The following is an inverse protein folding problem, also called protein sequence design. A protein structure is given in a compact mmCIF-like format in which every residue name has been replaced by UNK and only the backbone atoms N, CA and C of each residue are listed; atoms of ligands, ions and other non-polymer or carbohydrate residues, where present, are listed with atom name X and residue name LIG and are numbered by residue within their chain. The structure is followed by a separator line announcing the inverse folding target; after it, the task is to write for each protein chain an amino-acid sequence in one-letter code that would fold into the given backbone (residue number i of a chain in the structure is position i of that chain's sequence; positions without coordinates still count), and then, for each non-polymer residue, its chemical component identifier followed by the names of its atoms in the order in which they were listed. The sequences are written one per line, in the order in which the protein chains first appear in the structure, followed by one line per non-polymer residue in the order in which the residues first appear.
data_IF_979515132946
#
_entry.id   IF_979515132946
#
_cell.length_a   1.000
_cell.length_b   1.000
_cell.length_c   1.000
_cell.angle_alpha   90.00
_cell.angle_beta   90.00
_cell.angle_gamma   90.00
#
_symmetry.space_group_name_H-M   'P 1'
#
loop_
_entity.id
_entity.type
_entity.pdbx_description
1 polymer ?
#
# COMPACT_ATOMS: atom_id res chain seq x y z
N UNK A 1 4.42 9.64 12.68
CA UNK A 1 3.88 8.79 11.83
C UNK A 1 5.21 8.15 11.07
N UNK A 2 4.44 6.98 10.02
CA UNK A 2 5.43 5.94 9.25
C UNK A 2 4.62 5.60 8.12
N UNK A 3 5.22 5.85 6.72
CA UNK A 3 5.04 5.42 5.48
C UNK A 3 5.25 3.75 5.28
N UNK A 4 4.76 2.90 4.70
CA UNK A 4 5.10 2.17 4.46
C UNK A 4 5.18 1.52 2.71
N UNK A 5 5.72 1.37 2.21
CA UNK A 5 5.39 1.44 0.76
C UNK A 5 5.96 0.10 -0.51
N UNK A 6 5.15 -0.66 -0.75
CA UNK A 6 4.83 -2.11 -1.24
C UNK A 6 4.78 -1.42 -2.55
N UNK A 7 5.60 -2.38 -3.64
CA UNK A 7 5.84 -2.38 -5.42
C UNK A 7 4.99 -3.47 -5.99
N UNK A 8 4.48 -4.02 -6.40
CA UNK A 8 4.18 -4.96 -7.13
C UNK A 8 4.14 -4.92 -8.19
N UNK A 9 5.48 -5.49 -8.82
CA UNK A 9 5.55 -5.44 -10.06
C UNK A 9 4.97 -6.70 -11.19
N UNK A 10 4.10 -7.50 -11.04
CA UNK A 10 3.46 -8.54 -11.30
C UNK A 10 1.84 -8.35 -11.61
N UNK A 11 0.87 -9.23 -11.98
CA UNK A 11 -0.38 -8.89 -12.02
C UNK A 11 -1.14 -8.94 -10.70
N UNK A 12 -1.97 -8.47 -10.97
CA UNK A 12 -3.40 -7.81 -9.45
C UNK A 12 -4.01 -9.70 -8.94
N UNK A 13 -3.16 -10.20 -8.25
CA UNK A 13 -3.61 -11.13 -7.52
C UNK A 13 -3.75 -10.73 -6.15
N UNK A 14 -4.76 -11.01 -5.86
CA UNK A 14 -5.86 -10.73 -4.24
C UNK A 14 -4.64 -11.42 -3.18
N UNK A 15 -4.38 -12.16 -3.44
CA UNK A 15 -3.56 -13.14 -2.49
C UNK A 15 -1.75 -12.71 -2.42
N UNK A 16 -1.17 -12.02 -3.39
CA UNK A 16 -0.12 -11.19 -2.97
C UNK A 16 -0.40 -10.08 -2.17
N UNK A 17 -1.44 -9.30 -2.75
CA UNK A 17 -1.78 -7.96 -2.09
C UNK A 17 -1.92 -8.07 -0.73
N UNK A 18 -3.31 -9.09 -0.64
CA UNK A 18 -3.61 -8.86 0.89
C UNK A 18 -2.31 -10.19 1.78
N UNK A 19 -1.39 -10.87 0.82
CA UNK A 19 -0.42 -11.44 2.00
C UNK A 19 0.62 -10.44 2.17
N UNK A 20 0.82 -9.96 1.32
CA UNK A 20 2.10 -8.34 2.05
C UNK A 20 1.04 -7.57 3.30
N UNK A 21 0.09 -7.21 2.77
CA UNK A 21 -0.83 -6.40 4.08
C UNK A 21 -1.01 -7.23 5.31
N UNK A 22 -1.46 -8.38 5.25
CA UNK A 22 -1.28 -9.75 6.52
C UNK A 22 -0.17 -8.96 7.54
N UNK A 23 0.99 -9.63 6.44
CA UNK A 23 2.21 -9.97 6.84
C UNK A 23 2.49 -8.16 7.75
N UNK A 24 2.82 -7.57 6.78
CA UNK A 24 2.94 -5.95 7.73
C UNK A 24 2.17 -5.52 8.70
N UNK A 25 0.67 -5.80 8.29
CA UNK A 25 -0.48 -5.41 9.62
C UNK A 25 0.62 -6.55 11.12
N UNK A 26 0.56 -7.55 10.75
CA UNK A 26 0.89 -7.99 11.81
C UNK A 26 2.15 -8.11 12.19
N UNK A 27 3.54 -7.99 11.02
CA UNK A 27 4.63 -7.26 11.83
C UNK A 27 4.42 -5.72 12.47
N UNK A 28 4.50 -5.90 13.62
CA UNK A 28 4.22 -4.52 14.53
C UNK A 28 5.53 -4.10 14.72
N UNK A 29 6.39 -4.62 13.63
CA UNK A 29 8.26 -3.98 14.05
C UNK A 29 8.86 -4.57 12.61
N UNK A 30 9.44 -3.21 12.43
CA UNK A 30 10.41 -3.48 11.40
C UNK A 30 11.86 -3.99 12.32
N UNK A 31 12.78 -4.63 11.56
CA UNK A 31 13.92 -4.85 12.20
C UNK A 31 15.11 -4.89 10.47
N UNK A 32 15.99 -3.90 10.44
CA UNK A 32 16.52 -3.31 9.69
C UNK A 32 18.64 -3.49 9.90
N UNK A 33 19.18 -4.02 9.25
CA UNK A 33 20.40 -4.32 8.81
C UNK A 33 20.99 -3.46 9.25
N UNK A 34 20.74 -2.50 8.01
CA UNK A 34 21.66 -0.92 8.50
C UNK A 34 21.63 -0.57 9.84
N UNK A 35 20.19 -0.20 10.55
CA UNK A 35 20.19 -0.05 11.76
C UNK A 35 20.43 -0.89 13.05
N UNK A 36 21.74 -1.42 12.74
CA UNK A 36 22.39 -2.40 14.18
C UNK A 36 20.95 -3.20 14.79
N UNK A 37 20.41 -4.39 14.07
CA UNK A 37 19.69 -4.96 14.50
C UNK A 37 18.24 -3.98 15.36
N UNK A 38 18.16 -2.76 15.21
CA UNK A 38 17.53 -2.00 16.59
C UNK A 38 15.77 -2.79 15.75
N UNK A 39 15.04 -3.06 16.71
CA UNK A 39 13.48 -3.00 16.68
C UNK A 39 13.08 -1.78 16.34
N UNK A 40 12.20 -1.21 15.37
CA UNK A 40 11.78 -0.20 15.20
C UNK A 40 10.39 -0.32 15.14
N UNK A 41 9.74 0.09 16.37
CA UNK A 41 7.93 -0.32 16.24
C UNK A 41 6.89 0.78 15.50
N UNK A 42 5.95 0.15 14.64
CA UNK A 42 4.80 1.20 14.21
C UNK A 42 4.59 2.07 15.18
N UNK A 43 4.17 3.48 14.56
CA UNK A 43 4.34 4.49 15.13
C UNK A 43 2.55 4.78 15.01
N UNK A 44 2.05 5.53 15.86
CA UNK A 44 0.41 5.84 16.81
C UNK A 44 -0.76 5.40 14.91
N UNK A 45 0.45 6.36 13.72
CA UNK A 45 -0.14 6.37 12.45
C UNK A 45 0.60 6.10 11.65
N UNK A 46 0.20 5.18 10.91
CA UNK A 46 0.98 4.42 9.89
C UNK A 46 0.02 4.23 8.55
N UNK A 47 0.49 4.83 7.73
CA UNK A 47 -0.18 4.42 6.05
C UNK A 47 0.72 3.17 5.45
N UNK A 48 -0.15 2.43 4.90
CA UNK A 48 0.68 1.24 3.74
C UNK A 48 -0.08 2.14 2.45
N UNK A 49 1.00 1.89 1.64
CA UNK A 49 0.89 2.32 0.17
C UNK A 49 1.34 0.89 -0.90
N UNK A 50 0.22 0.26 -1.45
CA UNK A 50 0.45 -0.59 -2.39
C UNK A 50 0.60 0.04 -3.92
N UNK A 51 1.81 -0.13 -4.66
CA UNK A 51 1.70 0.16 -6.10
C UNK A 51 1.91 -0.69 -6.77
N UNK A 52 0.58 -0.89 -7.55
CA UNK A 52 0.66 -2.07 -8.63
C UNK A 52 1.08 -1.71 -9.83
N UNK A 53 1.57 -2.48 -10.78
CA UNK A 53 2.54 -2.19 -11.98
C UNK A 53 1.20 -2.00 -12.84
N UNK A 54 0.71 -1.05 -13.32
CA UNK A 54 -0.66 -1.58 -14.28
C UNK A 54 -0.30 -1.32 -15.86
N UNK A 55 0.66 -1.72 -16.22
CA UNK A 55 1.27 -1.91 -17.23
C UNK A 55 1.31 -3.27 -17.82
N UNK A 56 1.10 -3.93 -16.53
CA UNK A 56 0.86 -5.52 -16.71
C UNK A 56 -0.34 -6.07 -16.71
N UNK A 57 -1.42 -5.15 -15.83
CA UNK A 57 -2.24 -5.98 -15.87
C UNK A 57 -3.78 -4.64 -15.99
N UNK A 58 -3.35 -3.12 -16.75
CA UNK A 58 -4.88 -2.97 -16.88
C UNK A 58 -4.31 -3.19 -18.66
N UNK A 59 -5.11 -4.00 -18.98
CA UNK A 59 -5.36 -4.10 -20.78
C UNK A 59 -6.98 -3.41 -20.73
N UNK A 60 -7.00 -2.90 -21.68
CA UNK A 60 -7.97 -2.33 -22.16
C UNK A 60 -9.26 -3.73 -22.77
N UNK A 61 -10.37 -3.13 -21.69
CA UNK A 61 -11.48 -3.82 -21.83
C UNK A 61 -11.72 -5.33 -20.31
N UNK A 62 -10.46 -5.05 -19.19
CA UNK A 62 -10.44 -5.91 -17.99
C UNK A 62 -10.81 -4.52 -17.13
N UNK A 63 -11.79 -5.82 -16.22
CA UNK A 63 -11.92 -5.16 -14.85
C UNK A 63 -10.92 -5.09 -13.97
N UNK A 64 -9.38 -5.00 -14.06
CA UNK A 64 -8.64 -5.23 -13.16
C UNK A 64 -8.74 -3.91 -12.35
N UNK A 65 -9.08 -2.57 -13.22
CA UNK A 65 -8.90 -1.50 -12.28
C UNK A 65 -10.36 -1.47 -11.00
N UNK A 66 -11.47 -1.61 -11.25
CA UNK A 66 -12.27 -2.11 -10.21
C UNK A 66 -12.03 -3.09 -9.26
N UNK A 67 -11.66 -4.14 -9.84
CA UNK A 67 -11.18 -5.35 -8.48
C UNK A 67 -9.93 -4.62 -7.72
N UNK A 68 -9.41 -3.49 -8.50
CA UNK A 68 -8.32 -3.00 -6.96
C UNK A 68 -9.30 -1.91 -6.00
N UNK A 69 -9.94 -1.72 -6.74
CA UNK A 69 -10.51 -0.64 -5.97
C UNK A 69 -11.75 -1.04 -5.07
N UNK A 70 -11.95 -2.32 -5.47
CA UNK A 70 -12.96 -3.19 -4.35
C UNK A 70 -11.71 -3.91 -2.93
N UNK A 71 -10.71 -3.90 -3.72
CA UNK A 71 -9.86 -4.42 -2.62
C UNK A 71 -9.23 -3.38 -1.38
N UNK A 72 -8.92 -2.31 -1.88
CA UNK A 72 -8.81 -1.35 -1.83
C UNK A 72 -9.77 -1.17 -0.43
N UNK A 73 -11.00 -0.92 -1.01
CA UNK A 73 -11.79 -0.74 0.22
C UNK A 73 -12.25 -1.46 1.16
N UNK A 74 -12.21 -3.14 0.98
CA UNK A 74 -12.26 -4.00 1.71
C UNK A 74 -11.24 -4.23 2.81
N UNK A 75 -9.84 -3.75 2.40
CA UNK A 75 -8.81 -3.49 3.00
C UNK A 75 -8.84 -2.35 4.20
N UNK A 76 -9.42 -1.31 3.47
CA UNK A 76 -9.77 -0.23 4.22
C UNK A 76 -10.68 -0.37 5.80
N UNK A 77 -10.91 -1.10 5.23
CA UNK A 77 -12.63 -1.32 6.04
C UNK A 77 -11.88 -2.03 7.26
N UNK A 78 -11.25 -2.99 7.13
CA UNK A 78 -9.98 -3.82 8.11
C UNK A 78 -9.35 -2.73 9.40
N UNK A 79 -8.31 -1.50 8.66
CA UNK A 79 -7.27 -1.88 9.29
C UNK A 79 -8.15 -0.16 10.34
N UNK A 80 -7.21 -0.34 11.24
CA UNK A 80 -6.57 -1.09 11.98
C UNK A 80 -6.99 -2.45 12.50
N UNK A 81 -6.42 -3.41 11.86
CA UNK A 81 -5.99 -4.64 12.61
C UNK A 81 -6.20 -5.18 13.79
N UNK A 82 -7.07 -5.59 14.50
CA UNK A 82 -7.02 -5.78 15.99
C UNK A 82 -6.45 -4.62 16.65
N UNK A 83 -6.95 -3.14 16.78
CA UNK A 83 -6.68 -2.02 17.03
C UNK A 83 -5.14 -1.76 16.50
N UNK A 84 -4.23 -2.14 16.05
CA UNK A 84 -2.85 -2.15 16.17
C UNK A 84 -2.24 -1.87 14.76
N UNK A 85 -1.03 -1.49 14.51
CA UNK A 85 0.02 -1.55 13.56
C UNK A 85 -0.69 -0.50 12.70
N UNK A 86 -1.35 -1.05 11.25
CA UNK A 86 -1.56 -0.21 10.06
C UNK A 86 -2.74 0.45 9.95
N UNK A 87 -2.62 1.74 9.98
CA UNK A 87 -4.47 2.47 10.34
C UNK A 87 -4.82 3.01 9.01
N UNK A 88 -3.94 3.35 8.13
CA UNK A 88 -4.23 3.67 6.43
C UNK A 88 -4.14 2.95 5.69
N UNK A 89 -4.54 2.68 4.16
CA UNK A 89 -4.83 1.72 3.23
C UNK A 89 -4.67 2.19 1.78
N UNK A 90 -3.49 2.78 0.75
CA UNK A 90 -4.12 2.98 -0.47
C UNK A 90 -3.36 1.66 -1.32
N UNK A 91 -4.47 1.78 -2.56
CA UNK A 91 -4.24 0.87 -3.63
C UNK A 91 -3.58 2.23 -4.93
N UNK A 92 -2.94 2.07 -5.41
CA UNK A 92 -2.12 2.70 -6.98
C UNK A 92 -1.79 1.95 -7.97
N UNK A 93 -2.19 2.35 -8.83
CA UNK A 93 -1.72 1.41 -10.37
C UNK A 93 -0.57 2.82 -10.95
N UNK A 94 0.48 2.26 -11.02
CA UNK A 94 1.58 2.89 -11.97
C UNK A 94 1.98 2.23 -13.28
N UNK A 95 1.91 3.17 -13.82
CA UNK A 95 2.15 2.67 -15.62
C UNK A 95 1.13 2.41 -16.21
N UNK A 96 1.25 1.87 -17.90
CA UNK A 96 0.06 2.57 -18.48
C UNK A 96 0.04 3.05 -19.10
N UNK A 97 -1.29 3.91 -20.28
CA UNK A 97 -1.43 5.35 -20.58
C UNK A 97 -1.79 5.90 -19.47
N UNK A 98 -1.07 6.94 -19.43
CA UNK A 98 -1.18 8.04 -17.99
C UNK A 98 -0.50 8.16 -16.86
N UNK A 99 0.97 7.16 -17.28
CA UNK A 99 1.90 6.63 -16.15
C UNK A 99 1.87 8.03 -14.97
N UNK A 100 2.88 8.82 -15.25
CA UNK A 100 3.38 10.15 -14.97
C UNK A 100 2.47 10.48 -13.93
N UNK A 101 0.97 10.77 -14.03
CA UNK A 101 -0.12 11.12 -13.07
C UNK A 101 -0.45 10.29 -12.50
N UNK A 102 -0.06 9.18 -12.27
CA UNK A 102 0.04 7.80 -11.36
C UNK A 102 0.91 7.93 -9.90
N UNK A 103 1.79 8.59 -10.29
CA UNK A 103 2.97 8.48 -9.75
C UNK A 103 2.85 10.22 -8.22
N UNK A 104 2.41 10.90 -9.02
CA UNK A 104 1.69 12.25 -8.72
C UNK A 104 0.65 11.65 -8.00
N UNK A 105 -0.18 10.75 -7.81
CA UNK A 105 -1.02 10.75 -6.73
C UNK A 105 -0.67 10.02 -5.62
N UNK A 106 0.25 9.04 -5.95
CA UNK A 106 1.45 8.20 -4.59
C UNK A 106 2.05 9.10 -3.86
N UNK A 107 2.52 10.21 -4.06
CA UNK A 107 3.16 11.38 -3.65
C UNK A 107 2.38 12.58 -2.89
N UNK A 108 1.34 12.79 -3.91
CA UNK A 108 0.43 13.18 -2.77
C UNK A 108 -0.49 12.31 -1.28
N UNK A 109 -1.31 11.42 -1.59
CA UNK A 109 -1.75 11.03 -0.21
C UNK A 109 -0.63 11.05 0.53
N UNK A 110 0.83 10.48 0.11
CA UNK A 110 1.74 10.07 1.25
C UNK A 110 1.68 11.81 1.91
N UNK A 111 2.18 13.00 0.73
CA UNK A 111 2.06 14.01 1.53
C UNK A 111 1.32 14.67 2.46
N UNK A 112 -0.70 14.32 2.25
CA UNK A 112 -1.63 14.65 2.54
C UNK A 112 -1.70 13.53 3.69
N UNK A 113 -1.37 12.80 3.83
CA UNK A 113 -0.83 11.11 5.34
C UNK A 113 0.23 12.41 6.28
N UNK A 114 0.99 12.63 5.50
CA UNK A 114 2.26 13.35 6.77
C UNK A 114 1.84 14.83 6.89
N UNK A 115 1.36 15.64 5.93
CA UNK A 115 0.50 16.83 6.85
C UNK A 115 -0.75 16.99 7.82
N UNK A 116 -1.34 15.99 7.60
CA UNK A 116 -2.88 15.87 8.43
C UNK A 116 -2.37 15.63 9.39
N UNK A 117 -1.76 16.00 10.30
CA UNK A 117 -1.25 16.57 11.95
C UNK A 117 -2.56 17.18 12.28
#
# INVERSE_FOLDING_TARGET
MKVIVEIEESDLKPTKICGKFLQAALATHFIHDSQVNRVLPYDERVLFVEVIDGSKCLKPHTRQKARGELIESEIQKLVPLDGRGITHYRLFFVGGEGGEQSLGRVGEAVSRFLDGA
#
